data_IF_047674815796
#
_entry.id   IF_047674815796
#
_cell.length_a   1.000
_cell.length_b   1.000
_cell.length_c   1.000
_cell.angle_alpha   90.00
_cell.angle_beta   90.00
_cell.angle_gamma   90.00
#
_symmetry.space_group_name_H-M   'P 1'
#
loop_
_entity.id
_entity.type
_entity.pdbx_description
1 polymer ?
#
# COMPACT_ATOMS: atom_id res chain seq x y z
N UNK A 1 47.54 27.30 -8.69
CA UNK A 1 46.24 27.28 -8.94
C UNK A 1 45.56 25.50 -8.09
N UNK A 2 44.51 25.85 -7.64
CA UNK A 2 43.79 24.67 -6.75
C UNK A 2 43.33 24.07 -7.67
N UNK A 3 43.40 22.94 -8.39
CA UNK A 3 42.64 21.85 -8.83
C UNK A 3 41.54 21.61 -8.19
N UNK A 4 40.11 22.78 -8.58
CA UNK A 4 38.91 21.83 -7.69
C UNK A 4 38.04 20.64 -8.83
N UNK A 5 38.70 20.01 -8.13
CA UNK A 5 37.48 18.71 -8.98
C UNK A 5 36.54 18.85 -8.93
N UNK A 6 35.19 19.23 -9.80
CA UNK A 6 34.04 18.78 -9.47
C UNK A 6 33.00 17.88 -8.56
N UNK A 7 33.01 18.43 -7.66
CA UNK A 7 32.22 16.74 -6.44
C UNK A 7 31.24 16.43 -6.75
N UNK A 8 31.46 15.33 -8.04
CA UNK A 8 30.18 14.28 -8.41
C UNK A 8 29.70 13.79 -6.84
N UNK A 9 29.00 14.70 -6.29
CA UNK A 9 27.77 13.88 -5.84
C UNK A 9 27.09 13.41 -6.17
N UNK A 10 27.08 13.07 -7.41
CA UNK A 10 26.11 11.88 -7.54
C UNK A 10 24.80 11.30 -7.03
N UNK A 11 24.21 11.79 -6.37
CA UNK A 11 22.66 11.58 -5.75
C UNK A 11 22.90 9.84 -6.34
N UNK A 12 23.36 8.86 -5.76
CA UNK A 12 23.60 7.28 -6.03
C UNK A 12 21.78 7.22 -5.53
N UNK A 13 21.26 6.96 -6.30
CA UNK A 13 19.62 6.61 -6.09
C UNK A 13 19.55 5.42 -5.73
N UNK A 14 18.63 4.87 -4.93
CA UNK A 14 18.46 3.23 -4.88
C UNK A 14 17.67 3.39 -4.51
N UNK A 15 17.02 1.94 -5.56
CA UNK A 15 15.93 1.26 -5.98
C UNK A 15 15.43 1.10 -4.44
N UNK A 16 13.55 1.00 -4.66
CA UNK A 16 13.31 0.45 -3.53
C UNK A 16 13.25 -0.56 -3.36
N UNK A 17 13.81 -0.70 -1.76
CA UNK A 17 13.82 -2.16 -0.81
C UNK A 17 13.08 -1.94 0.34
N UNK A 18 12.36 -3.48 0.14
CA UNK A 18 11.36 -3.42 1.52
C UNK A 18 11.76 -4.70 2.32
N UNK A 19 12.06 -4.01 3.16
CA UNK A 19 12.00 -5.04 4.82
C UNK A 19 11.44 -6.38 5.07
N UNK A 20 12.22 -7.58 5.21
CA UNK A 20 11.71 -8.54 5.50
C UNK A 20 10.47 -8.06 6.92
N UNK A 21 10.82 -7.60 7.73
CA UNK A 21 9.47 -7.26 8.78
C UNK A 21 8.71 -6.12 7.92
N UNK A 22 8.65 -5.47 7.25
CA UNK A 22 7.40 -4.64 6.42
C UNK A 22 6.57 -5.78 5.40
N UNK A 23 7.41 -6.89 5.11
CA UNK A 23 6.68 -7.55 4.09
C UNK A 23 5.75 -8.56 4.65
N UNK A 24 6.07 -8.96 6.31
CA UNK A 24 5.84 -9.93 7.10
C UNK A 24 4.93 -9.04 7.83
N UNK A 25 4.55 -7.80 8.50
CA UNK A 25 3.67 -7.19 8.76
C UNK A 25 4.19 -7.40 9.98
N UNK A 26 3.59 -5.98 10.58
CA UNK A 26 3.37 -6.44 12.33
C UNK A 26 1.95 -5.31 12.65
N UNK A 27 1.51 -5.94 13.88
CA UNK A 27 0.68 -5.83 14.72
C UNK A 27 0.39 -4.06 15.14
N UNK A 28 -1.01 -3.77 14.82
CA UNK A 28 -0.66 -2.49 15.09
C UNK A 28 -2.52 -1.90 15.75
N UNK A 29 -2.55 -0.91 16.15
CA UNK A 29 -4.03 -0.84 16.71
C UNK A 29 -4.20 0.37 16.07
N UNK A 30 -5.04 0.37 15.25
CA UNK A 30 -5.42 1.75 14.12
C UNK A 30 -6.71 2.23 15.01
N UNK A 31 -6.47 3.56 15.30
CA UNK A 31 -7.93 4.40 15.62
C UNK A 31 -8.21 5.41 14.53
N UNK A 32 -9.05 6.24 15.06
CA UNK A 32 -9.40 7.62 14.04
C UNK A 32 -10.05 8.69 14.65
N UNK A 33 -10.16 9.94 14.60
CA UNK A 33 -10.60 10.82 15.76
C UNK A 33 -12.28 10.81 15.30
N UNK A 34 -12.83 10.32 14.66
CA UNK A 34 -14.49 10.69 14.70
C UNK A 34 -14.51 9.43 15.31
N UNK A 35 -14.19 7.87 15.99
CA UNK A 35 -14.73 6.75 16.33
C UNK A 35 -14.15 6.69 17.44
N UNK A 36 -15.13 5.87 18.48
CA UNK A 36 -14.15 5.60 19.72
C UNK A 36 -13.79 3.75 19.70
N UNK A 37 -14.35 3.50 18.41
CA UNK A 37 -13.65 1.93 17.91
C UNK A 37 -12.35 1.98 17.30
N UNK A 38 -11.67 1.17 18.16
CA UNK A 38 -9.64 0.60 18.39
C UNK A 38 -9.59 -0.47 17.03
N UNK A 39 -8.89 -0.60 16.40
CA UNK A 39 -9.39 -2.13 15.01
C UNK A 39 -7.89 -2.52 15.48
N UNK A 40 -7.36 -3.80 15.73
CA UNK A 40 -6.59 -4.85 15.99
C UNK A 40 -6.26 -4.67 14.26
N UNK A 41 -4.95 -4.91 13.50
CA UNK A 41 -5.18 -4.54 11.96
C UNK A 41 -3.25 -5.86 12.58
N UNK A 42 -3.37 -6.06 11.03
CA UNK A 42 -1.78 -6.25 10.93
C UNK A 42 -1.31 -5.22 9.33
N UNK A 43 -0.25 -4.76 9.47
CA UNK A 43 -0.05 -3.59 8.47
C UNK A 43 1.34 -4.77 8.22
N UNK A 44 1.20 -4.20 6.57
CA UNK A 44 2.28 -5.05 5.92
C UNK A 44 2.28 -4.13 4.50
N UNK A 45 3.67 -4.49 3.79
CA UNK A 45 3.74 -3.88 1.99
C UNK A 45 3.71 -5.23 1.39
N UNK A 46 3.69 -4.74 -0.05
CA UNK A 46 3.89 -5.78 -1.10
C UNK A 46 5.74 -5.34 -1.40
N UNK A 47 6.16 -6.81 -1.70
CA UNK A 47 7.76 -6.67 -1.84
C UNK A 47 7.92 -5.84 -3.04
N UNK A 48 7.39 -4.88 -3.50
CA UNK A 48 7.69 -4.18 -4.64
C UNK A 48 7.24 -2.28 -3.83
N UNK A 49 6.72 -2.06 -2.85
CA UNK A 49 6.87 -1.04 -2.03
C UNK A 49 5.73 -0.33 -2.77
N UNK A 50 4.16 -0.88 -3.13
CA UNK A 50 3.59 -0.09 -3.51
C UNK A 50 2.22 0.65 -3.37
N UNK A 51 1.89 -0.63 -1.96
CA UNK A 51 1.07 -0.27 -1.16
C UNK A 51 1.10 -0.79 0.37
N UNK A 52 0.95 -0.34 1.51
CA UNK A 52 0.51 -0.55 2.80
C UNK A 52 -0.88 -1.18 2.81
N UNK A 53 -1.29 -2.24 3.55
CA UNK A 53 -2.27 -2.92 3.47
C UNK A 53 -2.41 -3.84 4.39
N UNK A 54 -3.63 -4.22 4.74
CA UNK A 54 -4.33 -4.59 5.86
C UNK A 54 -5.18 -5.21 6.22
N UNK A 55 -5.26 -6.23 6.85
CA UNK A 55 -7.35 -7.01 6.73
C UNK A 55 -8.05 -6.37 7.86
N UNK A 56 -8.92 -6.21 7.79
CA UNK A 56 -9.68 -5.99 9.10
C UNK A 56 -10.11 -7.09 9.88
N UNK A 57 -11.03 -7.03 10.68
CA UNK A 57 -11.82 -8.31 11.05
C UNK A 57 -13.08 -9.25 10.18
N UNK A 58 -13.45 -8.01 9.06
CA UNK A 58 -14.32 -8.15 8.38
C UNK A 58 -13.73 -9.13 7.37
N UNK A 59 -12.65 -9.45 7.17
CA UNK A 59 -11.48 -10.09 6.39
C UNK A 59 -11.56 -9.12 5.04
N UNK A 60 -11.79 -8.15 5.27
CA UNK A 60 -11.91 -6.51 3.69
C UNK A 60 -10.15 -6.26 4.37
N UNK A 61 -9.55 -6.27 2.83
CA UNK A 61 -8.59 -5.80 2.49
C UNK A 61 -8.51 -4.20 2.41
N UNK A 62 -7.87 -3.30 3.23
CA UNK A 62 -7.37 -1.87 2.71
C UNK A 62 -6.08 -1.92 2.25
N UNK A 63 -6.15 -1.08 0.91
CA UNK A 63 -4.90 -0.21 0.64
C UNK A 63 -5.12 0.87 0.80
N UNK A 64 -3.50 1.59 1.44
CA UNK A 64 -2.62 2.89 1.39
C UNK A 64 -2.26 2.80 0.20
N UNK A 65 -1.97 3.61 -0.72
CA UNK A 65 -0.99 3.98 -1.88
C UNK A 65 0.40 4.78 -1.13
N UNK A 66 1.15 4.13 -1.28
CA UNK A 66 2.91 4.58 -0.91
C UNK A 66 2.96 6.13 -1.43
N UNK A 67 2.20 6.23 -2.71
CA UNK A 67 2.57 7.62 -3.55
C UNK A 67 2.01 8.49 -3.31
N UNK A 68 1.15 8.22 -2.13
CA UNK A 68 -0.31 9.21 -1.24
C UNK A 68 0.44 9.61 -0.21
N UNK A 69 1.75 8.86 0.22
CA UNK A 69 2.26 9.67 1.54
C UNK A 69 3.12 10.31 1.46
N UNK A 70 2.17 11.52 2.40
CA UNK A 70 3.70 13.32 2.43
C UNK A 70 4.44 13.14 3.45
N UNK A 71 4.18 12.54 4.76
CA UNK A 71 4.92 12.16 6.30
C UNK A 71 4.68 11.31 6.59
N UNK A 72 5.58 10.79 7.50
CA UNK A 72 5.23 9.59 8.77
C UNK A 72 5.92 10.29 10.12
N UNK A 73 5.02 10.46 11.23
CA UNK A 73 5.36 11.02 12.13
C UNK A 73 5.31 9.40 13.36
N UNK A 74 6.50 10.11 14.28
CA UNK A 74 6.11 8.93 15.46
C UNK A 74 6.48 9.80 16.74
N UNK A 75 6.15 9.29 17.80
CA UNK A 75 6.11 10.27 19.31
C UNK A 75 5.54 11.06 19.39
N UNK A 76 6.65 11.70 20.00
CA UNK A 76 5.60 13.44 20.68
C UNK A 76 4.99 13.84 18.98
N UNK A 77 5.47 14.12 18.12
CA UNK A 77 4.90 14.22 16.31
C UNK A 77 3.78 13.57 15.82
N UNK A 78 3.43 12.37 16.21
CA UNK A 78 2.12 11.90 15.88
C UNK A 78 1.20 12.08 16.36
N UNK A 79 0.03 12.08 15.96
CA UNK A 79 -1.25 12.64 16.48
C UNK A 79 -1.80 11.71 17.71
N UNK A 80 -2.27 12.94 18.70
CA UNK A 80 -2.81 12.09 19.81
C UNK A 80 -4.34 12.15 19.82
N UNK A 81 -5.01 10.54 20.15
CA UNK A 81 -6.11 11.33 20.34
C UNK A 81 -7.05 11.84 21.36
N UNK A 82 -7.74 12.88 20.80
CA UNK A 82 -8.67 13.98 21.42
C UNK A 82 -9.36 13.45 22.38
N UNK A 83 -10.29 12.22 22.47
CA UNK A 83 -11.30 11.94 22.97
C UNK A 83 -10.48 10.99 24.12
N UNK A 84 -10.81 11.63 25.38
CA UNK A 84 -10.36 10.80 26.83
C UNK A 84 -10.84 9.18 26.92
N UNK A 85 -11.87 8.83 26.37
CA UNK A 85 -12.14 7.23 26.26
C UNK A 85 -11.22 6.72 25.46
N UNK A 86 -11.37 7.29 23.92
CA UNK A 86 -10.29 6.82 23.13
C UNK A 86 -9.12 6.62 23.63
N UNK A 87 -8.49 7.55 24.38
CA UNK A 87 -7.43 7.36 25.18
C UNK A 87 -7.10 6.59 26.07
N UNK A 88 -7.85 6.63 26.68
CA UNK A 88 -7.95 5.24 27.91
C UNK A 88 -8.14 3.56 27.16
N UNK A 89 -8.72 3.64 25.85
CA UNK A 89 -8.88 2.32 25.15
C UNK A 89 -7.58 1.92 24.51
N UNK A 90 -7.20 3.59 23.80
CA UNK A 90 -5.37 3.25 23.63
C UNK A 90 -4.31 2.46 24.54
N UNK A 91 -4.24 3.11 25.84
CA UNK A 91 -3.55 2.83 26.88
C UNK A 91 -3.96 1.62 27.89
N UNK A 92 -4.96 1.44 27.55
CA UNK A 92 -5.52 -0.34 28.62
C UNK A 92 -4.87 -1.26 27.83
N UNK A 93 -3.65 -1.72 28.69
CA UNK A 93 -3.21 -3.39 28.32
C UNK A 93 -1.74 -2.75 28.56
N UNK A 94 -1.26 -1.75 29.18
CA UNK A 94 0.01 -1.57 29.70
C UNK A 94 0.77 -1.89 29.30
N UNK A 95 1.09 -1.71 27.82
CA UNK A 95 2.16 -1.73 26.57
C UNK A 95 3.43 -1.69 26.68
N UNK A 96 4.03 -1.49 28.18
CA UNK A 96 5.11 -0.51 27.88
C UNK A 96 5.22 0.60 27.73
N UNK A 97 5.75 1.36 28.25
CA UNK A 97 6.03 3.00 28.04
C UNK A 97 4.94 3.37 28.36
N UNK A 98 5.23 4.88 27.70
CA UNK A 98 4.35 6.21 27.54
C UNK A 98 3.30 5.90 26.01
N UNK A 99 1.91 6.06 26.06
CA UNK A 99 1.43 5.95 25.14
C UNK A 99 1.52 6.33 23.28
N UNK A 100 2.12 7.63 24.17
CA UNK A 100 2.81 9.04 23.29
C UNK A 100 3.92 8.14 21.87
N UNK A 101 4.77 7.32 22.84
CA UNK A 101 5.96 6.91 21.93
C UNK A 101 6.22 5.52 21.47
N UNK A 102 4.90 5.31 21.76
CA UNK A 102 3.85 3.68 20.61
C UNK A 102 2.98 4.49 19.54
N UNK A 103 2.89 5.92 19.10
CA UNK A 103 2.03 6.38 18.08
C UNK A 103 3.01 6.52 16.96
N UNK A 104 2.27 6.13 15.79
CA UNK A 104 2.63 6.52 14.43
C UNK A 104 1.19 7.04 13.93
N UNK A 105 1.71 8.21 13.28
CA UNK A 105 0.73 9.06 12.14
C UNK A 105 1.16 8.66 10.74
N UNK A 106 0.61 8.29 10.07
CA UNK A 106 1.10 8.34 8.21
C UNK A 106 0.03 9.29 7.86
N UNK A 107 0.80 10.36 7.40
CA UNK A 107 0.14 11.23 6.26
C UNK A 107 -0.18 10.85 5.35
N UNK A 108 -0.52 11.02 4.45
CA UNK A 108 -1.56 10.66 2.79
C UNK A 108 -2.28 11.84 2.42
N UNK A 109 -2.52 11.97 0.87
CA UNK A 109 -3.15 12.87 0.10
C UNK A 109 -2.90 12.86 -0.98
N UNK A 110 -3.92 12.99 -2.33
CA UNK A 110 -3.41 13.60 -3.28
C UNK A 110 -2.90 14.50 -3.32
N UNK A 111 -3.04 15.76 -2.86
CA UNK A 111 -1.93 17.10 -2.58
C UNK A 111 -1.99 17.05 -1.31
N UNK A 112 -1.49 18.84 -0.78
CA UNK A 112 -1.09 19.31 0.29
C UNK A 112 -1.94 19.73 1.09
N UNK A 113 -3.32 20.06 0.39
CA UNK A 113 -4.37 20.68 1.08
C UNK A 113 -5.48 19.40 1.46
N UNK A 114 -5.70 18.27 1.00
CA UNK A 114 -6.30 17.61 1.20
C UNK A 114 -6.01 16.12 1.55
N UNK A 115 -5.65 16.33 3.11
CA UNK A 115 -4.65 15.57 3.98
C UNK A 115 -5.74 14.64 5.04
N UNK A 116 -5.06 13.10 4.80
CA UNK A 116 -6.26 11.89 5.65
C UNK A 116 -5.01 11.45 6.42
N UNK A 117 -5.32 10.81 7.49
CA UNK A 117 -4.78 10.39 8.48
C UNK A 117 -4.74 8.96 8.72
N UNK A 118 -3.69 8.17 8.32
CA UNK A 118 -3.52 6.40 9.50
C UNK A 118 -3.08 6.92 10.54
N UNK A 119 -3.75 6.78 11.98
CA UNK A 119 -3.61 6.73 13.15
C UNK A 119 -3.08 5.05 13.55
N UNK A 120 -1.98 4.65 13.98
CA UNK A 120 -1.52 3.69 14.92
C UNK A 120 -1.08 3.68 15.92
N UNK A 121 -1.25 2.66 16.87
CA UNK A 121 -0.16 2.06 18.19
C UNK A 121 0.15 1.19 17.90
N UNK A 122 1.97 1.29 17.86
CA UNK A 122 2.47 -0.36 18.27
C UNK A 122 2.34 -0.96 19.62
N UNK A 123 2.63 -1.64 19.57
CA UNK A 123 2.89 -2.89 20.74
C UNK A 123 4.41 -2.12 21.70
N UNK A 124 5.62 -2.11 20.64
CA UNK A 124 6.45 -1.45 21.56
C UNK A 124 6.79 0.24 20.86
N UNK A 125 8.14 0.62 21.65
CA UNK A 125 8.57 2.14 21.11
C UNK A 125 9.20 2.08 20.32
N UNK A 126 10.22 1.15 19.89
CA UNK A 126 11.45 0.84 19.12
C UNK A 126 10.56 0.51 17.47
N UNK A 127 9.41 -0.18 17.46
CA UNK A 127 8.51 -0.87 16.61
C UNK A 127 8.24 0.32 15.90
N UNK A 128 7.77 1.52 17.05
CA UNK A 128 7.34 2.32 16.31
C UNK A 128 8.10 3.27 15.26
N UNK A 129 9.49 3.78 16.24
CA UNK A 129 10.20 4.40 15.38
C UNK A 129 11.29 3.42 14.04
N UNK A 130 11.17 2.65 14.32
CA UNK A 130 11.55 1.83 13.05
C UNK A 130 10.40 1.96 11.73
N UNK A 131 9.12 1.56 11.94
CA UNK A 131 8.64 1.70 11.07
C UNK A 131 7.87 3.04 10.43
N UNK A 132 7.85 4.17 11.59
CA UNK A 132 7.77 5.24 11.09
C UNK A 132 9.39 5.74 9.74
N UNK A 133 10.62 5.22 10.69
CA UNK A 133 11.49 5.72 9.35
C UNK A 133 11.31 4.82 8.02
N UNK A 134 10.87 3.31 7.82
CA UNK A 134 10.54 2.41 6.63
C UNK A 134 9.58 3.32 5.89
N UNK A 135 8.17 3.78 6.54
CA UNK A 135 7.26 4.38 6.27
C UNK A 135 7.56 5.86 5.14
N UNK A 136 8.75 6.37 5.80
CA UNK A 136 9.31 7.36 5.57
C UNK A 136 9.98 7.45 4.10
N UNK A 137 10.96 6.82 4.22
CA UNK A 137 11.96 6.19 3.27
C UNK A 137 11.12 5.45 2.43
N UNK A 138 10.21 5.08 2.31
CA UNK A 138 9.13 4.34 1.28
C UNK A 138 8.73 5.18 0.51
N UNK A 139 7.98 5.90 0.97
CA UNK A 139 7.41 7.32 0.37
C UNK A 139 8.01 8.42 -0.11
N UNK A 140 9.29 8.67 0.55
CA UNK A 140 10.14 9.57 -0.50
C UNK A 140 11.15 9.03 -1.67
N UNK A 141 11.40 7.98 -1.38
CA UNK A 141 11.89 7.26 -2.72
C UNK A 141 11.93 8.15 -3.92
N UNK A 142 12.71 8.54 -4.34
CA UNK A 142 12.68 9.54 -5.66
C UNK A 142 12.70 8.03 -7.22
N UNK A 143 13.07 6.86 -6.90
CA UNK A 143 12.87 6.29 -7.90
C UNK A 143 11.08 5.18 -7.89
N UNK A 144 10.76 5.19 -6.82
CA UNK A 144 9.23 5.18 -6.72
C UNK A 144 8.46 6.25 -7.19
N UNK A 145 8.76 7.34 -7.32
CA UNK A 145 8.02 8.20 -7.50
C UNK A 145 7.91 8.93 -8.78
N UNK A 146 9.36 8.18 -9.62
CA UNK A 146 9.41 8.42 -11.35
C UNK A 146 8.99 7.17 -11.50
N UNK A 147 8.57 6.43 -11.61
CA UNK A 147 8.29 4.77 -11.89
C UNK A 147 8.01 4.64 -13.42
N UNK A 148 8.25 3.48 -14.21
CA UNK A 148 8.04 3.87 -15.00
C UNK A 148 6.95 3.15 -15.71
N UNK A 149 6.30 3.63 -16.66
CA UNK A 149 4.93 2.74 -17.09
C UNK A 149 4.82 1.01 -16.90
N UNK A 150 5.70 0.36 -16.94
CA UNK A 150 5.41 -1.22 -16.68
C UNK A 150 5.60 -1.10 -15.15
N UNK A 151 6.25 -0.75 -14.59
CA UNK A 151 6.25 -0.53 -12.85
C UNK A 151 4.56 -0.12 -12.62
N UNK A 152 4.54 0.78 -13.17
CA UNK A 152 2.80 1.26 -12.68
C UNK A 152 2.09 0.49 -13.35
N UNK A 153 1.91 -0.40 -14.65
CA UNK A 153 1.01 -1.60 -14.56
C UNK A 153 1.23 -2.84 -13.71
N UNK A 154 2.22 -2.60 -13.06
CA UNK A 154 2.49 -4.03 -11.46
C UNK A 154 1.74 -3.75 -10.67
N UNK A 155 2.00 -1.89 -10.63
CA UNK A 155 1.34 -1.53 -9.10
C UNK A 155 -0.07 -1.88 -9.36
N UNK A 156 -0.77 -1.18 -10.99
CA UNK A 156 -2.03 -1.91 -11.15
C UNK A 156 -2.67 -3.45 -10.77
N UNK A 157 -1.93 -4.60 -10.71
CA UNK A 157 -1.85 -5.51 -10.84
C UNK A 157 -1.62 -5.85 -9.23
N UNK A 158 -0.70 -5.85 -8.62
CA UNK A 158 -0.76 -5.91 -7.64
C UNK A 158 -2.14 -5.43 -6.50
N UNK A 159 -2.43 -4.24 -6.95
CA UNK A 159 -3.76 -4.21 -6.12
C UNK A 159 -4.62 -5.19 -6.27
N UNK A 160 -5.00 -6.01 -7.73
CA UNK A 160 -6.03 -6.93 -7.74
C UNK A 160 -5.68 -7.92 -6.67
N UNK A 161 -4.53 -8.16 -7.16
CA UNK A 161 -4.02 -9.33 -5.99
C UNK A 161 -3.71 -9.28 -4.62
N UNK A 162 -4.05 -7.89 -4.24
CA UNK A 162 -3.90 -7.49 -2.64
C UNK A 162 -5.50 -7.91 -2.31
N UNK A 163 -6.49 -7.54 -2.97
CA UNK A 163 -8.28 -7.06 -2.88
C UNK A 163 -9.00 -8.26 -3.33
N UNK A 164 -8.53 -9.50 -2.89
CA UNK A 164 -9.04 -10.79 -3.07
C UNK A 164 -10.24 -11.15 -2.31
N UNK A 165 -10.95 -11.93 -2.45
CA UNK A 165 -12.15 -12.62 -1.70
C UNK A 165 -11.46 -13.71 -0.46
N UNK A 166 -12.23 -14.27 0.31
CA UNK A 166 -11.34 -14.92 1.12
C UNK A 166 -11.08 -16.43 0.58
N UNK A 167 -11.82 -16.94 -0.38
CA UNK A 167 -11.43 -18.22 -1.61
C UNK A 167 -10.47 -17.51 -2.16
N UNK A 168 -9.57 -16.69 -2.03
CA UNK A 168 -7.92 -15.95 -2.97
C UNK A 168 -8.47 -15.83 -3.97
N UNK A 169 -10.00 -15.24 -4.49
CA UNK A 169 -10.32 -14.86 -5.86
C UNK A 169 -10.20 -13.59 -6.37
N UNK A 170 -10.27 -13.04 -7.05
CA UNK A 170 -9.61 -11.03 -7.80
C UNK A 170 -11.64 -11.24 -8.24
N UNK A 171 -12.32 -10.15 -6.85
CA UNK A 171 -13.42 -9.91 -7.59
C UNK A 171 -13.62 -8.76 -9.45
N UNK A 172 -14.63 -9.37 -9.96
CA UNK A 172 -14.62 -8.86 -11.21
C UNK A 172 -14.82 -6.94 -10.91
N UNK A 173 -15.71 -6.68 -9.91
CA UNK A 173 -15.77 -5.25 -9.66
C UNK A 173 -14.51 -4.38 -9.12
N UNK A 174 -13.86 -4.94 -9.14
CA UNK A 174 -12.37 -4.33 -8.99
C UNK A 174 -11.65 -4.22 -10.32
N UNK A 175 -11.69 -5.05 -10.99
CA UNK A 175 -11.39 -5.23 -12.35
C UNK A 175 -12.14 -4.20 -13.37
N UNK A 176 -13.19 -4.13 -13.04
CA UNK A 176 -14.37 -3.28 -13.44
C UNK A 176 -13.53 -1.37 -13.47
N UNK A 177 -13.61 -1.66 -12.11
CA UNK A 177 -13.07 0.04 -11.08
C UNK A 177 -12.11 0.64 -11.49
N UNK A 178 -10.89 -0.24 -12.31
CA UNK A 178 -9.43 -0.38 -12.56
C UNK A 178 -10.25 0.26 -13.93
N UNK A 179 -10.79 -0.37 -15.37
CA UNK A 179 -11.04 0.46 -16.11
C UNK A 179 -12.64 0.76 -16.45
N UNK A 180 -12.45 1.50 -15.95
CA UNK A 180 -13.75 2.28 -15.65
C UNK A 180 -14.82 2.97 -16.78
N UNK A 181 -13.32 3.09 -18.13
CA UNK A 181 -13.81 4.03 -19.04
C UNK A 181 -14.27 3.30 -20.22
N UNK A 182 -14.31 2.12 -20.05
CA UNK A 182 -15.23 1.13 -20.94
C UNK A 182 -15.05 -0.37 -20.59
N UNK A 183 -16.10 -0.64 -20.52
CA UNK A 183 -16.91 -1.84 -19.60
C UNK A 183 -17.08 -2.86 -20.46
N UNK A 184 -17.42 -2.38 -21.60
CA UNK A 184 -17.42 -3.68 -22.75
C UNK A 184 -15.93 -3.97 -23.26
N UNK A 185 -15.24 -3.58 -23.35
CA UNK A 185 -13.76 -3.62 -23.72
C UNK A 185 -13.01 -4.64 -22.60
N UNK A 186 -12.96 -4.27 -21.40
CA UNK A 186 -12.84 -5.42 -20.32
C UNK A 186 -13.34 -6.67 -20.34
N UNK A 187 -14.79 -6.55 -20.50
CA UNK A 187 -15.52 -8.07 -20.85
C UNK A 187 -14.70 -8.64 -22.34
N UNK A 188 -14.73 -8.31 -23.24
CA UNK A 188 -14.14 -8.86 -24.25
C UNK A 188 -12.56 -8.90 -24.04
N UNK A 189 -11.87 -8.18 -23.25
CA UNK A 189 -10.57 -8.33 -22.68
C UNK A 189 -10.62 -10.11 -22.08
N UNK A 190 -11.30 -9.66 -21.16
CA UNK A 190 -11.00 -11.36 -20.48
C UNK A 190 -11.78 -12.25 -20.84
N UNK A 191 -12.45 -12.82 -21.94
CA UNK A 191 -13.21 -13.68 -22.56
C UNK A 191 -12.00 -14.08 -23.57
N UNK A 192 -11.33 -12.90 -24.39
CA UNK A 192 -10.08 -13.44 -25.02
C UNK A 192 -9.36 -13.91 -24.37
N UNK A 193 -8.80 -14.21 -22.88
CA UNK A 193 -7.81 -14.68 -21.78
C UNK A 193 -8.63 -15.63 -21.56
N UNK A 194 -9.86 -15.88 -22.03
CA UNK A 194 -10.44 -17.46 -21.18
C UNK A 194 -10.94 -17.38 -19.39
N UNK A 195 -11.13 -16.28 -19.46
CA UNK A 195 -11.64 -15.58 -17.85
C UNK A 195 -12.77 -15.11 -17.66
N UNK A 196 -13.26 -15.53 -16.44
CA UNK A 196 -14.99 -15.05 -16.31
C UNK A 196 -15.36 -13.42 -16.84
N UNK A 197 -15.53 -13.21 -17.47
CA UNK A 197 -16.21 -11.60 -17.94
C UNK A 197 -17.52 -11.67 -17.47
N UNK A 198 -18.53 -12.23 -17.45
CA UNK A 198 -19.99 -12.27 -16.53
C UNK A 198 -19.65 -12.74 -15.07
N UNK A 199 -21.16 -11.76 -14.33
CA UNK A 199 -21.16 -12.34 -13.05
C UNK A 199 -21.95 -13.78 -13.01
N UNK A 200 -22.52 -14.30 -14.25
CA UNK A 200 -23.37 -15.53 -14.56
C UNK A 200 -22.61 -16.64 -14.74
N UNK A 201 -20.79 -16.20 -15.53
CA UNK A 201 -20.38 -17.48 -15.79
C UNK A 201 -19.70 -18.07 -14.69
N UNK A 202 -19.66 -18.22 -13.37
CA UNK A 202 -19.73 -19.15 -12.49
C UNK A 202 -17.85 -18.92 -11.82
N UNK A 203 -17.42 -17.82 -11.91
CA UNK A 203 -15.65 -17.89 -11.47
C UNK A 203 -15.68 -16.53 -11.51
N UNK A 204 -14.71 -16.04 -10.08
CA UNK A 204 -13.47 -14.76 -9.93
C UNK A 204 -12.10 -14.87 -10.88
N UNK A 205 -11.20 -14.56 -11.42
CA UNK A 205 -10.41 -15.06 -11.76
C UNK A 205 -9.31 -15.07 -10.08
N UNK A 206 -8.45 -16.55 -10.61
CA UNK A 206 -7.55 -17.00 -9.10
C UNK A 206 -6.45 -16.34 -9.08
N UNK A 207 -6.19 -16.07 -8.08
CA UNK A 207 -4.56 -15.06 -7.21
C UNK A 207 -3.42 -15.75 -8.81
N UNK A 208 -3.91 -16.99 -8.63
CA UNK A 208 -2.21 -17.90 -9.43
C UNK A 208 -2.83 -17.50 -10.87
N UNK A 209 -3.43 -17.06 -11.80
CA UNK A 209 -3.69 -17.11 -13.04
C UNK A 209 -2.85 -15.70 -13.85
N UNK A 210 -2.75 -14.88 -13.09
CA UNK A 210 -2.21 -13.33 -13.22
C UNK A 210 -1.11 -13.77 -13.11
N UNK A 211 -0.43 -14.75 -12.52
CA UNK A 211 1.21 -15.26 -12.43
C UNK A 211 1.63 -15.81 -13.95
N UNK A 212 0.82 -16.10 -14.84
CA UNK A 212 1.33 -16.86 -15.61
C UNK A 212 1.02 -16.15 -17.05
N UNK A 213 3.11 -16.42 -17.60
CA UNK A 213 3.32 -15.35 -18.32
C UNK A 213 3.84 -13.81 -18.11
N UNK A 214 5.02 -13.49 -18.01
CA UNK A 214 5.37 -12.15 -17.54
C UNK A 214 4.81 -11.19 -18.66
N UNK A 215 4.40 -9.92 -17.92
CA UNK A 215 3.99 -9.03 -18.61
C UNK A 215 4.51 -8.36 -20.41
N UNK A 216 5.67 -8.94 -19.90
CA UNK A 216 7.16 -8.35 -20.64
C UNK A 216 6.83 -9.44 -21.98
N UNK A 217 6.53 -10.56 -21.96
CA UNK A 217 6.14 -11.54 -23.23
C UNK A 217 5.48 -11.65 -23.83
N UNK A 218 3.93 -10.87 -23.32
CA UNK A 218 2.73 -10.38 -23.97
C UNK A 218 2.74 -8.99 -24.84
N UNK A 219 3.63 -8.07 -24.16
CA UNK A 219 3.81 -6.72 -24.51
C UNK A 219 4.18 -6.58 -26.27
N UNK A 220 5.62 -7.63 -26.32
CA UNK A 220 5.93 -8.10 -27.37
C UNK A 220 4.56 -8.59 -28.60
N UNK A 221 3.45 -8.94 -28.34
CA UNK A 221 2.02 -9.34 -28.90
C UNK A 221 1.36 -8.25 -29.34
N UNK A 222 1.09 -6.99 -28.29
CA UNK A 222 0.16 -6.37 -28.04
C UNK A 222 1.12 -5.79 -29.65
N UNK A 223 2.33 -5.17 -29.71
CA UNK A 223 2.77 -4.64 -30.61
C UNK A 223 3.21 -4.96 -31.78
N UNK A 224 2.11 -6.13 -31.99
CA UNK A 224 2.34 -6.64 -33.88
C UNK A 224 1.17 -6.53 -34.21
N UNK A 225 -0.07 -6.07 -34.04
CA UNK A 225 -1.42 -5.25 -34.68
C UNK A 225 -1.41 -3.46 -34.47
N UNK A 226 -0.43 -3.50 -35.14
CA UNK A 226 -0.32 -2.54 -35.82
C UNK A 226 -0.56 -2.50 -37.38
N UNK A 227 -1.63 -2.46 -38.14
CA UNK A 227 -1.69 -2.78 -39.58
C UNK A 227 -3.69 -2.69 -39.17
#
# INVERSE_FOLDING_TARGET
MAGAQPGVHALQLKPVCVSDTLKKGIKFVKWDDDSTVVTPIILRTDPQGFFFYWTDQNKETELLDISLVKDARCGKHARAPKDPKLRELLDAGNLGGRLENRMITVVYGPDLVNISYLNLVAFQEDIAKEWSDEVFSLATNLLAQNMSRDAFLEKAYTKLKLQVTPEGRIPLKNIYRLFSADRKRVETALEACNLPSSRVSGGSPPRSFLQGNSYIQRSKRWGRTGL
#
